data_IF_589264982352
#
_entry.id   IF_589264982352
#
_cell.length_a   1.000
_cell.length_b   1.000
_cell.length_c   1.000
_cell.angle_alpha   90.00
_cell.angle_beta   90.00
_cell.angle_gamma   90.00
#
_symmetry.space_group_name_H-M   'P 1'
#
loop_
_entity.id
_entity.type
_entity.pdbx_description
1 polymer ?
#
# COMPACT_ATOMS: atom_id res chain seq x y z
N UNK A 1 5.41 7.27 2.53
CA UNK A 1 4.67 6.68 2.12
C UNK A 1 3.96 7.03 0.90
N UNK A 2 3.35 8.45 0.87
CA UNK A 2 3.10 8.49 -0.47
C UNK A 2 3.37 9.17 -1.80
N UNK A 3 4.91 9.28 -1.85
CA UNK A 3 5.64 8.85 -2.77
C UNK A 3 5.88 7.20 -3.51
N UNK A 4 5.66 6.76 -2.49
CA UNK A 4 6.11 5.16 -2.74
C UNK A 4 4.49 4.68 -3.35
N UNK A 5 3.23 4.98 -3.24
CA UNK A 5 2.07 4.99 -3.58
C UNK A 5 2.23 5.30 -5.03
N UNK A 6 2.66 6.67 -5.23
CA UNK A 6 2.59 6.96 -6.16
C UNK A 6 3.49 6.32 -7.83
N UNK A 7 4.79 5.83 -6.80
CA UNK A 7 6.08 5.34 -7.79
C UNK A 7 5.34 3.74 -8.16
N UNK A 8 4.43 3.54 -7.55
CA UNK A 8 4.11 1.79 -7.51
C UNK A 8 2.99 2.19 -8.54
N UNK A 9 1.42 2.90 -8.30
CA UNK A 9 0.80 3.07 -9.24
C UNK A 9 1.57 3.10 -10.60
N UNK A 10 2.32 4.21 -10.68
CA UNK A 10 2.98 4.16 -11.81
C UNK A 10 3.54 3.10 -12.68
N UNK A 11 4.28 2.31 -12.07
CA UNK A 11 4.95 1.13 -12.34
C UNK A 11 3.85 -0.19 -12.80
N UNK A 12 2.83 -0.21 -12.23
CA UNK A 12 1.81 -1.69 -12.41
C UNK A 12 0.80 -0.70 -13.52
N UNK A 13 0.83 0.57 -13.54
CA UNK A 13 0.08 0.76 -15.34
C UNK A 13 0.90 0.45 -16.35
N UNK A 14 2.34 1.14 -16.06
CA UNK A 14 3.34 0.81 -17.06
C UNK A 14 3.25 -0.76 -17.31
N UNK A 15 3.34 -1.53 -16.69
CA UNK A 15 3.24 -3.02 -16.24
C UNK A 15 2.10 -3.50 -17.74
N UNK A 16 0.79 -2.66 -16.92
CA UNK A 16 -0.06 -3.14 -17.86
C UNK A 16 -0.12 -2.83 -19.10
N UNK A 17 0.35 -1.72 -19.34
CA UNK A 17 0.07 -0.81 -20.97
C UNK A 17 1.27 -1.83 -21.76
N UNK A 18 2.66 -2.48 -21.11
CA UNK A 18 3.01 -3.52 -21.37
C UNK A 18 2.75 -4.61 -22.14
N UNK A 19 2.25 -5.08 -21.13
CA UNK A 19 0.95 -6.75 -20.83
C UNK A 19 0.09 -6.26 -22.18
N UNK A 20 -0.18 -4.90 -22.35
CA UNK A 20 -1.57 -4.92 -23.46
C UNK A 20 -0.84 -4.81 -24.66
N UNK A 21 0.47 -4.05 -24.58
CA UNK A 21 1.20 -4.11 -26.29
C UNK A 21 2.00 -5.28 -26.69
N UNK A 22 1.90 -6.57 -25.96
CA UNK A 22 2.59 -7.79 -25.98
C UNK A 22 3.90 -7.95 -25.74
N UNK A 23 4.60 -6.68 -25.14
CA UNK A 23 5.99 -6.39 -24.80
C UNK A 23 6.42 -7.68 -23.74
N UNK A 24 7.40 -8.24 -24.49
CA UNK A 24 8.04 -9.40 -23.37
C UNK A 24 9.13 -9.05 -23.54
N UNK A 25 10.04 -10.16 -21.83
CA UNK A 25 11.55 -10.84 -21.86
C UNK A 25 11.63 -9.39 -20.68
N UNK A 26 13.16 -9.07 -21.39
CA UNK A 26 13.88 -8.46 -19.61
C UNK A 26 13.14 -7.08 -19.32
N UNK A 27 12.38 -6.49 -20.38
CA UNK A 27 12.18 -5.15 -19.70
C UNK A 27 11.14 -5.19 -18.64
N UNK A 28 10.44 -5.84 -18.91
CA UNK A 28 8.49 -6.40 -18.06
C UNK A 28 9.67 -7.28 -16.54
N UNK A 29 10.28 -7.75 -16.44
CA UNK A 29 11.37 -7.98 -15.32
C UNK A 29 12.16 -6.92 -14.84
N UNK A 30 12.53 -6.43 -15.39
CA UNK A 30 13.41 -4.77 -14.72
C UNK A 30 12.11 -4.14 -14.10
N UNK A 31 10.80 -3.84 -14.57
CA UNK A 31 9.31 -3.23 -14.11
C UNK A 31 8.93 -4.34 -13.00
N UNK A 32 8.93 -5.02 -13.32
CA UNK A 32 8.25 -5.62 -11.85
C UNK A 32 9.57 -6.12 -10.64
N UNK A 33 10.67 -5.91 -11.09
CA UNK A 33 11.52 -5.60 -9.79
C UNK A 33 11.59 -4.52 -9.23
N UNK A 34 11.43 -3.55 -10.42
CA UNK A 34 11.55 -1.80 -9.65
C UNK A 34 10.54 -2.10 -9.07
N UNK A 35 9.05 -2.42 -9.04
CA UNK A 35 8.31 -2.54 -8.54
C UNK A 35 8.09 -2.53 -7.11
N UNK A 36 8.60 -4.14 -7.05
CA UNK A 36 9.22 -4.60 -5.55
C UNK A 36 10.24 -4.04 -4.71
N UNK A 37 10.64 -3.41 -5.58
CA UNK A 37 12.29 -2.73 -4.79
C UNK A 37 11.28 -1.22 -4.12
N UNK A 38 10.62 -0.40 -4.85
CA UNK A 38 9.96 0.41 -4.77
C UNK A 38 8.41 0.16 -3.43
N UNK A 39 7.74 -1.01 -4.12
CA UNK A 39 7.46 -1.30 -2.01
C UNK A 39 7.99 -1.83 -1.11
N UNK A 40 9.53 -2.01 -1.13
CA UNK A 40 10.15 -2.79 -0.31
C UNK A 40 10.84 -1.51 0.50
N UNK A 41 11.66 -0.30 -0.38
CA UNK A 41 11.86 0.73 0.37
C UNK A 41 10.99 1.71 0.90
N UNK A 42 9.30 1.82 0.42
CA UNK A 42 8.63 3.03 0.52
C UNK A 42 7.41 2.21 1.29
N UNK A 43 6.64 1.64 1.37
CA UNK A 43 5.28 0.90 1.80
C UNK A 43 5.57 0.14 2.86
N UNK A 44 6.18 -1.16 2.11
CA UNK A 44 6.64 -2.12 3.44
C UNK A 44 7.01 -1.38 4.71
N UNK A 45 8.13 -0.66 4.97
CA UNK A 45 8.63 -0.16 6.61
C UNK A 45 7.94 0.87 6.80
N UNK A 46 7.16 1.84 6.16
CA UNK A 46 6.71 2.92 6.99
C UNK A 46 5.11 2.16 7.07
N UNK A 47 4.60 1.30 6.59
CA UNK A 47 3.15 1.39 6.86
C UNK A 47 3.31 0.29 8.35
N UNK A 48 4.35 -0.59 8.59
CA UNK A 48 4.92 -1.08 9.97
C UNK A 48 5.31 0.61 10.57
N UNK A 49 5.42 1.36 10.34
CA UNK A 49 6.11 2.67 11.72
C UNK A 49 5.05 3.45 11.67
N UNK A 50 3.81 3.45 10.71
CA UNK A 50 2.84 4.64 10.79
C UNK A 50 1.65 3.38 11.86
N UNK A 51 1.64 1.74 11.72
CA UNK A 51 0.65 1.74 12.50
C UNK A 51 0.76 1.55 13.97
N UNK A 52 2.14 1.46 14.36
CA UNK A 52 3.25 1.41 15.35
C UNK A 52 2.61 3.11 16.15
N UNK A 53 3.19 3.89 15.45
CA UNK A 53 3.01 5.45 15.86
C UNK A 53 0.95 6.38 15.72
N UNK A 54 0.32 5.61 15.50
CA UNK A 54 -0.92 6.03 15.30
C UNK A 54 -1.86 5.37 16.30
N UNK A 55 -1.54 4.21 17.37
CA UNK A 55 -2.24 3.06 18.26
C UNK A 55 -1.71 4.00 19.62
N UNK A 56 -2.52 4.97 20.28
CA UNK A 56 -1.89 5.22 22.07
C UNK A 56 -1.57 3.55 22.44
N UNK A 57 -0.16 4.08 23.37
CA UNK A 57 0.50 2.79 23.90
C UNK A 57 -1.18 2.01 24.61
N UNK A 58 -1.67 2.16 25.41
CA UNK A 58 -2.83 1.32 26.52
C UNK A 58 -3.51 0.36 25.21
N UNK A 59 -3.52 0.79 23.64
CA UNK A 59 -4.10 -0.32 22.83
C UNK A 59 -3.30 -0.90 21.79
N UNK A 60 -1.94 -0.17 21.37
CA UNK A 60 -0.91 -0.71 20.32
C UNK A 60 -1.18 -1.96 20.15
N UNK A 61 -0.98 -3.14 20.87
CA UNK A 61 -0.91 -4.18 20.91
C UNK A 61 -2.35 -5.12 20.12
N UNK A 62 -3.11 -4.59 20.53
CA UNK A 62 -4.59 -4.92 19.70
C UNK A 62 -4.87 -4.12 18.29
N UNK A 63 -4.12 -3.06 18.50
CA UNK A 63 -4.11 -2.24 17.22
C UNK A 63 -3.71 -3.05 16.02
N UNK A 64 -2.29 -3.30 16.46
CA UNK A 64 -1.65 -3.61 15.71
C UNK A 64 -1.35 -5.34 15.01
N UNK A 65 -2.51 -6.04 16.40
CA UNK A 65 -3.30 -7.27 15.72
C UNK A 65 -4.08 -7.81 14.93
N UNK A 66 -5.02 -6.69 15.11
CA UNK A 66 -6.22 -5.99 14.06
C UNK A 66 -5.53 -5.47 12.69
N UNK A 67 -4.86 -4.75 12.40
CA UNK A 67 -3.99 -4.24 11.34
C UNK A 67 -3.38 -5.58 10.84
N UNK A 68 -2.92 -6.33 11.17
CA UNK A 68 -1.85 -7.44 10.96
C UNK A 68 -2.64 -8.41 10.26
N UNK A 69 -4.01 -8.85 11.02
CA UNK A 69 -4.75 -9.82 10.78
C UNK A 69 -5.54 -9.26 9.07
N UNK A 70 -5.75 -7.70 8.94
CA UNK A 70 -6.53 -7.25 7.58
C UNK A 70 -5.41 -7.08 6.78
N UNK A 71 -4.20 -6.99 7.07
CA UNK A 71 -2.97 -7.18 6.12
C UNK A 71 -3.01 -8.77 5.15
N UNK A 72 -2.96 -9.42 6.74
CA UNK A 72 -2.57 -11.40 6.01
C UNK A 72 -4.09 -11.73 5.34
N UNK A 73 -5.45 -11.03 5.68
CA UNK A 73 -6.40 -11.47 4.89
C UNK A 73 -6.26 -10.78 3.47
N UNK A 74 -6.06 -9.51 3.14
CA UNK A 74 -6.13 -8.62 1.98
C UNK A 74 -4.69 -10.05 1.09
N UNK A 75 -4.08 -9.84 1.30
CA UNK A 75 -3.18 -10.99 0.96
C UNK A 75 -3.59 -12.08 0.46
N UNK A 76 -3.94 -12.73 1.30
CA UNK A 76 -5.20 -13.60 1.33
C UNK A 76 -6.22 -13.81 0.07
N UNK A 77 -6.93 -12.85 -0.26
CA UNK A 77 -7.74 -12.03 -1.04
C UNK A 77 -7.18 -12.26 -2.68
N UNK A 78 -5.87 -11.28 -2.45
CA UNK A 78 -5.11 -11.22 -3.18
C UNK A 78 -4.45 -12.12 -3.94
N UNK A 79 -4.22 -12.98 -3.38
CA UNK A 79 -3.83 -14.45 -3.93
C UNK A 79 -4.36 -15.12 -4.53
N UNK A 80 -5.59 -15.27 -3.91
CA UNK A 80 -6.84 -16.18 -4.68
C UNK A 80 -7.08 -15.74 -5.68
N UNK A 81 -7.16 -14.24 -5.63
CA UNK A 81 -8.05 -13.83 -6.77
C UNK A 81 -7.32 -13.78 -7.97
N UNK A 82 -5.84 -13.69 -7.57
CA UNK A 82 -5.19 -13.25 -9.00
C UNK A 82 -5.08 -14.43 -9.75
N UNK A 83 -5.33 -15.54 -9.95
CA UNK A 83 -5.16 -16.49 -11.06
C UNK A 83 -6.39 -16.63 -12.26
N UNK A 84 -7.46 -16.36 -11.12
CA UNK A 84 -8.95 -15.83 -11.43
C UNK A 84 -9.06 -14.58 -12.65
N UNK A 85 -8.72 -13.37 -11.64
CA UNK A 85 -8.90 -12.39 -12.59
C UNK A 85 -7.67 -12.26 -13.74
N UNK A 86 -6.67 -12.80 -13.75
CA UNK A 86 -5.31 -13.55 -14.65
C UNK A 86 -5.69 -13.99 -15.73
N UNK A 87 -7.03 -15.21 -15.38
CA UNK A 87 -7.42 -15.74 -16.31
C UNK A 87 -8.82 -15.49 -17.51
N UNK A 88 -9.75 -14.42 -16.43
CA UNK A 88 -10.56 -13.54 -16.88
C UNK A 88 -10.30 -12.10 -17.95
N UNK A 89 -9.71 -11.54 -17.29
CA UNK A 89 -8.88 -9.92 -17.75
C UNK A 89 -7.70 -10.16 -18.54
N UNK A 90 -7.12 -11.32 -18.36
CA UNK A 90 -6.03 -11.17 -18.86
C UNK A 90 -4.68 -10.60 -17.93
N UNK A 91 -3.27 -10.73 -18.15
CA UNK A 91 -1.94 -9.83 -17.34
C UNK A 91 -2.43 -7.89 -17.20
N UNK A 92 -2.87 -8.04 -18.69
CA UNK A 92 -3.08 -6.40 -18.71
C UNK A 92 -3.88 -5.67 -17.84
N UNK A 93 -5.21 -6.41 -18.13
CA UNK A 93 -6.48 -5.91 -17.15
C UNK A 93 -6.16 -6.13 -15.63
N UNK A 94 -5.42 -7.42 -15.16
CA UNK A 94 -5.00 -7.26 -13.38
C UNK A 94 -3.94 -6.24 -12.95
N UNK A 95 -3.27 -6.16 -13.91
CA UNK A 95 -2.45 -4.63 -13.64
C UNK A 95 -2.25 -3.72 -13.54
N UNK A 96 -3.68 -3.21 -14.24
CA UNK A 96 -4.84 -2.73 -14.73
C UNK A 96 -5.28 -2.25 -13.53
N UNK A 97 -6.08 -2.96 -13.15
CA UNK A 97 -7.09 -3.03 -11.72
C UNK A 97 -6.00 -2.60 -10.36
N UNK A 98 -4.70 -3.70 -10.60
CA UNK A 98 -4.27 -3.51 -9.05
C UNK A 98 -3.55 -2.04 -9.06
N UNK A 99 -3.13 -1.21 -10.27
CA UNK A 99 -2.68 0.29 -10.65
C UNK A 99 -3.61 1.20 -9.58
N UNK A 100 -5.35 0.71 -10.29
CA UNK A 100 -5.84 1.49 -9.81
C UNK A 100 -6.67 1.72 -8.59
N UNK A 101 -5.89 0.03 -8.19
CA UNK A 101 -6.44 0.06 -5.90
C UNK A 101 -4.69 0.74 -5.37
N UNK A 102 -3.88 0.39 -6.30
CA UNK A 102 -2.61 1.46 -5.12
C UNK A 102 -2.95 2.88 -5.57
N UNK A 103 -4.14 3.76 -6.65
CA UNK A 103 -4.17 5.05 -6.89
C UNK A 103 -5.37 5.37 -5.44
N UNK A 104 -6.80 4.49 -5.35
CA UNK A 104 -7.47 4.40 -4.28
C UNK A 104 -6.97 4.66 -3.04
N UNK A 105 -5.89 3.42 -3.08
CA UNK A 105 -4.72 3.46 -1.27
C UNK A 105 -4.34 4.73 -1.17
N UNK A 106 -3.67 5.56 -2.36
CA UNK A 106 -3.07 6.73 -2.34
C UNK A 106 -4.11 8.05 -2.05
N UNK A 107 -5.09 7.83 -2.61
CA UNK A 107 -6.46 9.17 -2.27
C UNK A 107 -6.60 8.81 -0.61
N UNK A 108 -6.70 7.44 -0.22
CA UNK A 108 -7.22 7.18 1.61
C UNK A 108 -6.32 7.96 2.38
N UNK A 109 -5.02 7.40 2.21
CA UNK A 109 -3.44 7.60 2.96
C UNK A 109 -3.31 9.58 3.02
N UNK A 110 -3.68 10.08 2.04
CA UNK A 110 -3.69 11.26 1.83
C UNK A 110 -4.70 12.16 2.70
N UNK A 111 -5.99 11.60 2.62
CA UNK A 111 -7.01 12.07 3.49
C UNK A 111 -7.48 11.62 4.65
N UNK A 112 -7.35 10.49 5.10
CA UNK A 112 -7.17 9.92 6.01
C UNK A 112 -5.97 9.75 7.51
N UNK A 113 -4.83 9.72 6.67
CA UNK A 113 -3.82 9.63 7.27
C UNK A 113 -3.32 10.69 7.94
N UNK A 114 -3.13 11.19 9.18
CA UNK A 114 -2.60 12.69 9.70
C UNK A 114 -0.87 12.43 9.38
N UNK A 115 0.11 13.29 8.96
CA UNK A 115 1.18 13.15 8.98
C UNK A 115 1.85 12.82 10.41
N UNK A 116 2.55 12.07 10.58
CA UNK A 116 3.01 11.62 11.55
C UNK A 116 4.66 11.90 11.75
N UNK A 117 5.32 12.80 10.63
CA UNK A 117 6.56 12.78 10.08
C UNK A 117 6.97 14.17 11.13
N UNK A 118 7.63 13.93 11.85
CA UNK A 118 8.23 14.77 13.32
C UNK A 118 7.95 14.98 14.07
N UNK A 119 6.88 14.26 14.58
CA UNK A 119 5.77 14.85 15.40
C UNK A 119 6.22 13.30 16.88
N UNK A 120 5.88 13.99 18.25
CA UNK A 120 6.47 12.90 18.81
C UNK A 120 4.92 11.75 19.05
N UNK A 121 5.07 11.23 20.21
CA UNK A 121 3.67 10.15 19.80
C UNK A 121 2.65 10.72 20.75
N UNK A 122 3.12 11.74 21.80
CA UNK A 122 2.16 12.40 22.32
C UNK A 122 1.30 13.40 21.22
N UNK A 123 1.56 14.40 20.54
CA UNK A 123 0.97 14.88 19.84
C UNK A 123 0.38 14.26 18.29
N UNK A 124 1.01 12.58 18.64
CA UNK A 124 -0.18 11.88 17.30
C UNK A 124 -1.35 11.40 18.21
N UNK A 125 -0.84 11.19 19.58
CA UNK A 125 -2.89 10.54 20.37
C UNK A 125 -3.19 11.90 20.48
N UNK A 126 -2.69 12.93 20.70
CA UNK A 126 -3.67 13.82 20.61
C UNK A 126 -4.50 14.25 19.68
N UNK A 127 -3.55 14.40 18.42
CA UNK A 127 -4.30 14.65 17.60
C UNK A 127 -5.63 13.59 16.56
N UNK A 128 -5.23 12.29 16.80
CA UNK A 128 -6.44 11.65 16.99
C UNK A 128 -7.34 11.21 17.62
N UNK A 129 -7.44 11.44 18.95
CA UNK A 129 -7.95 11.64 20.16
C UNK A 129 -8.69 12.83 19.99
N UNK A 130 -8.68 14.29 19.59
CA UNK A 130 -9.36 15.13 19.98
C UNK A 130 -9.14 15.70 21.46
N UNK A 131 -8.88 15.30 22.52
CA UNK A 131 -8.59 15.72 23.58
C UNK A 131 -7.13 16.57 24.01
N UNK A 132 -7.49 17.80 24.10
CA UNK A 132 -6.75 18.82 24.83
C UNK A 132 -6.51 17.97 26.30
N UNK A 133 -5.82 17.55 25.99
CA UNK A 133 -4.95 17.41 27.83
C UNK A 133 -4.50 18.51 28.09
N UNK A 134 -5.33 19.51 29.12
CA UNK A 134 -5.27 21.07 29.43
C UNK A 134 -4.37 20.24 31.35
#
# INVERSE_FOLDING_TARGET
>A
MLLGTIGLAAIYIVLGAGYYFRIEGMIMLILVVLGIACYAMTLAPVTWIVISEIFPTRIRAKGMAVSTFALWSASFVLTYTFPLLNRSLGAYGTFWLYGFICIAGFLFIKINLPETKGKTLEEIEEIITNNKVQ
#
